data_IF_983131817744
#
_entry.id   IF_983131817744
#
_cell.length_a   1.000
_cell.length_b   1.000
_cell.length_c   1.000
_cell.angle_alpha   90.00
_cell.angle_beta   90.00
_cell.angle_gamma   90.00
#
_symmetry.space_group_name_H-M   'P 1'
#
loop_
_entity.id
_entity.type
_entity.pdbx_description
1 polymer ?
#
# COMPACT_ATOMS: atom_id res chain seq x y z
N UNK A 1 27.34 -5.14 -4.76
CA UNK A 1 26.92 -3.93 -5.58
C UNK A 1 25.29 -4.64 -5.70
N UNK A 2 26.08 -5.15 -6.87
CA UNK A 2 24.11 -5.71 -7.04
C UNK A 2 23.44 -6.43 -6.14
N UNK A 3 23.67 -7.70 -5.44
CA UNK A 3 23.44 -8.33 -4.15
C UNK A 3 22.84 -7.75 -3.20
N UNK A 4 23.18 -6.11 -2.72
CA UNK A 4 22.56 -5.63 -1.75
C UNK A 4 21.30 -4.83 -2.45
N UNK A 5 21.06 -4.52 -3.70
CA UNK A 5 19.83 -3.93 -4.10
C UNK A 5 19.09 -4.97 -4.30
N UNK A 6 19.66 -6.47 -4.31
CA UNK A 6 18.56 -7.08 -4.98
C UNK A 6 17.91 -7.86 -3.23
N UNK A 7 18.98 -7.63 -2.43
CA UNK A 7 18.15 -8.03 -0.67
C UNK A 7 17.33 -7.41 -0.57
N UNK A 8 17.64 -6.08 -1.00
CA UNK A 8 16.63 -4.55 0.17
C UNK A 8 15.14 -5.15 -0.52
N UNK A 9 15.27 -5.44 -1.89
CA UNK A 9 14.34 -5.85 -2.84
C UNK A 9 13.28 -6.49 -2.77
N UNK A 10 14.14 -7.71 -2.28
CA UNK A 10 13.38 -8.88 -1.61
C UNK A 10 13.01 -8.59 -0.35
N UNK A 11 13.87 -8.31 0.63
CA UNK A 11 13.00 -7.67 2.07
C UNK A 11 11.33 -6.85 1.80
N UNK A 12 11.58 -6.12 1.11
CA UNK A 12 10.49 -4.83 0.66
C UNK A 12 9.53 -5.49 -0.07
N UNK A 13 9.50 -6.29 -1.22
CA UNK A 13 8.70 -7.46 -1.83
C UNK A 13 7.76 -8.06 -0.83
N UNK A 14 8.66 -8.99 0.12
CA UNK A 14 8.24 -9.76 1.07
C UNK A 14 7.27 -8.98 2.28
N UNK A 15 7.93 -8.38 2.79
CA UNK A 15 7.03 -6.98 3.70
C UNK A 15 5.56 -6.92 2.87
N UNK A 16 5.79 -6.34 1.83
CA UNK A 16 4.45 -5.48 1.15
C UNK A 16 3.56 -6.85 0.58
N UNK A 17 4.20 -8.12 0.22
CA UNK A 17 2.78 -8.97 -0.12
C UNK A 17 1.95 -9.09 1.61
N UNK A 18 3.13 -9.43 2.38
CA UNK A 18 2.20 -10.14 3.26
C UNK A 18 1.37 -8.04 4.07
N UNK A 19 1.27 -6.73 3.55
CA UNK A 19 0.98 -6.10 3.78
C UNK A 19 -0.53 -5.98 2.56
N UNK A 20 0.00 -6.56 2.05
CA UNK A 20 -1.57 -6.65 0.82
C UNK A 20 -2.41 -7.98 1.29
N UNK A 21 -1.70 -8.93 1.59
CA UNK A 21 -2.62 -10.06 2.21
C UNK A 21 -3.54 -9.68 3.24
N UNK A 22 -2.75 -8.84 4.41
CA UNK A 22 -3.98 -8.37 5.33
C UNK A 22 -4.94 -7.60 5.00
N UNK A 23 -4.59 -6.40 3.99
CA UNK A 23 -5.50 -5.47 3.43
C UNK A 23 -6.58 -6.55 2.72
N UNK A 24 -5.75 -6.65 1.74
CA UNK A 24 -7.17 -7.60 1.15
C UNK A 24 -7.85 -8.79 1.73
N UNK A 25 -7.41 -9.32 2.93
CA UNK A 25 -8.52 -10.45 3.70
C UNK A 25 -9.15 -9.27 4.30
N UNK A 26 -9.01 -8.20 5.04
CA UNK A 26 -10.09 -7.15 5.46
C UNK A 26 -11.09 -6.11 4.55
N UNK A 27 -10.32 -6.53 3.36
CA UNK A 27 -11.76 -6.05 2.10
C UNK A 27 -12.22 -6.98 1.81
N UNK A 28 -11.81 -8.37 1.72
CA UNK A 28 -12.89 -9.32 1.61
C UNK A 28 -13.83 -9.08 2.65
N UNK A 29 -13.20 -9.26 4.14
CA UNK A 29 -14.33 -9.44 5.00
C UNK A 29 -15.37 -8.20 5.06
N UNK A 30 -15.18 -7.30 4.92
CA UNK A 30 -16.02 -5.79 4.09
C UNK A 30 -16.44 -6.48 3.23
N UNK A 31 -16.49 -6.15 2.28
CA UNK A 31 -17.23 -6.58 1.03
C UNK A 31 -18.32 -8.18 0.97
N UNK A 32 -17.77 -9.11 1.57
CA UNK A 32 -18.58 -10.13 1.60
C UNK A 32 -19.17 -10.22 2.95
N UNK A 33 -18.50 -9.64 4.47
CA UNK A 33 -19.08 -10.29 5.23
C UNK A 33 -20.00 -8.64 5.71
N UNK A 34 -18.95 -7.39 5.87
CA UNK A 34 -20.19 -6.41 6.62
C UNK A 34 -21.13 -5.86 5.51
N UNK A 35 -20.70 -5.52 4.21
CA UNK A 35 -22.14 -5.49 3.47
C UNK A 35 -22.88 -6.26 3.13
N UNK A 36 -22.72 -6.79 3.00
CA UNK A 36 -24.03 -8.47 2.74
C UNK A 36 -24.82 -8.21 4.19
N UNK A 37 -24.08 -8.29 5.64
CA UNK A 37 -25.03 -8.33 6.59
C UNK A 37 -25.84 -6.86 7.00
N UNK A 38 -25.40 -5.77 5.90
CA UNK A 38 -26.68 -4.55 5.86
C UNK A 38 -27.28 -4.86 4.99
N UNK A 39 -27.16 -5.83 3.94
CA UNK A 39 -28.36 -6.02 2.65
C UNK A 39 -27.42 -5.34 1.47
N UNK A 40 -26.79 -4.99 2.21
CA UNK A 40 -25.26 -4.05 0.29
C UNK A 40 -24.24 -5.32 -0.08
N UNK A 41 -24.77 -5.10 -2.28
CA UNK A 41 -23.64 -6.13 -2.51
C UNK A 41 -23.23 -5.07 -3.62
N UNK A 42 -21.91 -5.06 -3.30
CA UNK A 42 -21.20 -4.27 -4.60
C UNK A 42 -20.90 -5.03 -5.89
N UNK A 43 -21.29 -4.08 -7.21
CA UNK A 43 -20.90 -4.56 -8.09
C UNK A 43 -19.14 -4.84 -8.27
N UNK A 44 -18.95 -5.91 -8.89
CA UNK A 44 -17.60 -6.68 -9.05
C UNK A 44 -16.86 -6.96 -7.92
N UNK A 45 -17.49 -7.05 -6.86
CA UNK A 45 -16.87 -7.32 -5.37
C UNK A 45 -15.42 -8.02 -5.49
N UNK A 46 -15.92 -9.50 -6.12
CA UNK A 46 -14.89 -10.40 -7.15
C UNK A 46 -13.52 -9.69 -7.27
N UNK A 47 -14.08 -9.13 -8.21
CA UNK A 47 -13.03 -8.74 -9.31
C UNK A 47 -11.80 -7.62 -8.56
N UNK A 48 -12.78 -6.71 -7.41
CA UNK A 48 -12.62 -5.70 -6.47
C UNK A 48 -11.10 -6.45 -5.96
N UNK A 49 -11.45 -7.34 -5.17
CA UNK A 49 -11.19 -8.30 -4.46
C UNK A 49 -9.36 -8.23 -4.78
N UNK A 50 -9.53 -9.10 -6.18
CA UNK A 50 -8.39 -9.60 -7.15
C UNK A 50 -7.69 -8.43 -7.01
N UNK A 51 -8.32 -7.08 -7.39
CA UNK A 51 -7.52 -5.86 -7.97
C UNK A 51 -6.84 -5.25 -6.88
N UNK A 52 -7.64 -5.37 -5.63
CA UNK A 52 -6.71 -4.41 -4.45
C UNK A 52 -5.76 -5.55 -4.57
N UNK A 53 -5.15 -7.20 -4.27
CA UNK A 53 -4.17 -8.02 -4.35
C UNK A 53 -3.17 -7.74 -5.04
N UNK A 54 -3.57 -7.60 -6.03
CA UNK A 54 -2.46 -7.20 -7.16
C UNK A 54 -1.82 -5.81 -6.95
N UNK A 55 -2.76 -4.97 -7.18
CA UNK A 55 -1.90 -3.78 -7.43
C UNK A 55 -1.64 -2.91 -5.92
N UNK A 56 -2.49 -3.74 -4.98
CA UNK A 56 -2.11 -3.61 -3.64
C UNK A 56 -0.36 -4.10 -3.25
N UNK A 57 0.33 -4.95 -4.31
CA UNK A 57 1.64 -5.16 -4.60
C UNK A 57 2.84 -4.01 -4.59
N UNK A 58 1.88 -2.78 -5.50
CA UNK A 58 2.64 -1.58 -5.69
C UNK A 58 2.39 -1.05 -4.25
N UNK A 59 3.75 -0.16 -3.55
CA UNK A 59 3.86 0.68 -2.92
C UNK A 59 2.95 1.91 -3.05
N UNK A 60 1.94 2.38 -2.43
CA UNK A 60 1.60 3.55 -2.54
C UNK A 60 0.54 3.32 -3.23
N UNK A 61 0.75 3.24 -4.45
CA UNK A 61 -0.08 3.25 -5.87
C UNK A 61 -1.20 2.33 -5.69
N UNK A 62 -0.97 1.29 -4.86
CA UNK A 62 -1.65 0.26 -4.87
C UNK A 62 -2.95 0.67 -4.17
N UNK A 63 -2.89 1.18 -2.95
CA UNK A 63 -4.04 1.26 -2.33
C UNK A 63 -4.51 2.72 -2.95
N UNK A 64 -4.56 3.73 -3.26
CA UNK A 64 -4.76 4.66 -3.73
C UNK A 64 -6.05 4.15 -5.08
N UNK A 65 -5.25 3.04 -5.84
CA UNK A 65 -5.98 2.92 -6.97
C UNK A 65 -7.03 1.81 -6.48
N UNK A 66 -7.32 0.68 -5.27
CA UNK A 66 -7.89 0.19 -4.64
C UNK A 66 -8.99 0.66 -4.30
N UNK A 67 -8.70 1.52 -3.54
CA UNK A 67 -9.62 2.32 -2.62
C UNK A 67 -10.09 3.28 -3.42
N UNK A 68 -9.88 4.09 -4.63
CA UNK A 68 -10.61 4.96 -5.49
C UNK A 68 -11.56 4.08 -6.19
N UNK A 69 -11.42 2.54 -6.54
CA UNK A 69 -12.25 1.53 -7.54
C UNK A 69 -13.36 1.55 -6.01
N UNK A 70 -12.85 0.83 -5.04
CA UNK A 70 -14.06 0.98 -3.74
C UNK A 70 -14.82 1.79 -3.93
N UNK A 71 -14.23 3.49 -3.44
CA UNK A 71 -15.17 4.35 -3.37
C UNK A 71 -16.63 4.45 -4.63
N UNK A 72 -16.26 3.95 -5.99
CA UNK A 72 -16.84 4.41 -7.04
C UNK A 72 -17.61 3.19 -7.35
N UNK A 73 -17.53 2.11 -7.07
CA UNK A 73 -18.81 1.28 -7.00
C UNK A 73 -19.55 1.17 -5.69
N UNK A 74 -18.93 1.93 -4.87
CA UNK A 74 -19.97 2.17 -3.37
C UNK A 74 -20.95 3.40 -3.90
N UNK A 75 -20.20 3.79 -4.55
CA UNK A 75 -21.27 5.46 -5.02
C UNK A 75 -22.38 5.10 -6.00
N UNK A 76 -21.65 3.81 -6.97
CA UNK A 76 -22.75 3.51 -7.94
C UNK A 76 -23.80 2.34 -7.18
N UNK A 77 -23.87 2.25 -5.82
CA UNK A 77 -24.74 1.90 -5.41
C UNK A 77 -25.61 2.58 -4.16
N UNK A 78 -25.06 3.30 -3.75
CA UNK A 78 -25.39 4.86 -2.84
C UNK A 78 -24.40 5.72 -1.90
N UNK A 79 -24.96 6.76 -2.10
CA UNK A 79 -23.98 7.61 -1.00
C UNK A 79 -23.93 7.06 0.40
N UNK A 80 -24.55 6.70 0.93
CA UNK A 80 -24.33 6.08 2.54
C UNK A 80 -23.27 5.03 2.29
N UNK A 81 -23.38 3.70 1.22
CA UNK A 81 -22.56 2.84 1.39
C UNK A 81 -20.89 3.50 0.88
N UNK A 82 -20.93 4.38 0.01
CA UNK A 82 -19.72 5.11 -0.33
C UNK A 82 -19.29 6.29 0.83
N UNK A 83 -20.31 6.92 1.79
CA UNK A 83 -19.54 7.08 3.51
C UNK A 83 -19.34 6.06 4.29
N UNK A 84 -19.47 4.69 4.26
CA UNK A 84 -19.40 3.83 4.92
C UNK A 84 -18.00 2.76 4.18
N UNK A 85 -18.05 2.89 2.81
CA UNK A 85 -16.43 2.56 2.51
C UNK A 85 -15.61 3.48 2.67
N UNK A 86 -15.85 4.90 2.56
CA UNK A 86 -14.53 5.91 3.28
C UNK A 86 -13.93 5.99 4.60
N UNK A 87 -15.26 5.74 5.07
CA UNK A 87 -15.10 5.13 6.53
C UNK A 87 -14.24 4.22 6.80
N UNK A 88 -14.84 2.85 6.38
CA UNK A 88 -14.03 1.64 6.15
C UNK A 88 -12.66 1.86 5.27
N UNK A 89 -12.20 2.30 4.88
CA UNK A 89 -10.52 2.63 4.29
C UNK A 89 -9.91 3.28 4.59
N UNK A 90 -10.56 4.72 5.58
CA UNK A 90 -9.46 5.03 6.76
C UNK A 90 -8.96 4.27 7.55
N UNK A 91 -9.94 3.65 8.35
CA UNK A 91 -10.16 2.73 9.36
C UNK A 91 -8.59 1.77 8.92
N UNK A 92 -8.70 1.16 7.92
CA UNK A 92 -7.88 -0.17 7.23
C UNK A 92 -6.40 0.87 7.08
N UNK A 93 -6.45 1.92 6.39
CA UNK A 93 -5.07 2.27 5.82
C UNK A 93 -4.40 2.86 7.24
N UNK A 94 -5.30 3.38 8.07
CA UNK A 94 -4.41 3.61 9.76
C UNK A 94 -3.71 2.30 10.21
N UNK A 95 -4.46 0.99 9.60
CA UNK A 95 -4.24 0.15 10.28
C UNK A 95 -2.93 -1.06 9.45
N UNK A 96 -3.24 -0.07 8.40
CA UNK A 96 -1.85 -0.82 7.53
C UNK A 96 -0.60 0.08 7.50
N UNK A 97 -0.83 1.30 7.70
CA UNK A 97 0.02 1.96 8.80
C UNK A 97 1.51 1.66 9.50
N UNK A 98 0.45 0.88 10.92
CA UNK A 98 0.92 0.35 11.87
C UNK A 98 1.55 -0.88 11.78
N UNK A 99 0.84 -1.38 10.89
CA UNK A 99 1.30 -2.53 10.22
C UNK A 99 2.66 -2.85 9.58
N UNK A 100 2.99 -1.75 8.48
CA UNK A 100 3.95 -1.07 7.58
C UNK A 100 5.36 -0.23 8.94
N UNK A 101 5.20 0.04 9.90
CA UNK A 101 5.91 -0.02 10.75
C UNK A 101 6.42 -0.85 11.83
N UNK A 102 5.68 -1.99 11.94
CA UNK A 102 5.82 -2.86 12.81
C UNK A 102 6.94 -3.91 11.77
N UNK A 103 6.17 -4.18 10.44
CA UNK A 103 7.15 -5.10 9.56
C UNK A 103 7.97 -4.50 8.93
N UNK A 104 7.95 -2.97 8.73
CA UNK A 104 9.03 -2.77 7.66
C UNK A 104 10.63 -1.73 8.37
N UNK A 105 9.64 -1.13 9.77
CA UNK A 105 10.80 -0.75 11.37
C UNK A 105 11.40 -1.35 11.43
N UNK A 106 11.25 -2.99 11.68
CA UNK A 106 12.66 -3.92 11.89
C UNK A 106 13.47 -4.39 11.22
N UNK A 107 12.99 -3.82 9.89
CA UNK A 107 14.56 -3.72 8.58
C UNK A 107 15.42 -3.03 8.10
N UNK A 108 14.95 -1.87 8.26
CA UNK A 108 15.34 -0.66 7.36
C UNK A 108 15.66 0.60 8.32
N UNK A 109 15.40 1.02 9.76
CA UNK A 109 15.68 2.31 10.52
C UNK A 109 15.56 3.36 9.31
N UNK A 110 14.62 3.54 8.55
CA UNK A 110 14.18 4.68 7.99
C UNK A 110 13.05 5.14 8.03
N UNK A 111 12.86 6.74 8.29
CA UNK A 111 11.92 7.56 9.13
C UNK A 111 10.76 7.19 7.71
N UNK A 112 9.54 7.36 7.94
CA UNK A 112 8.51 7.33 7.01
C UNK A 112 8.62 9.04 6.36
N UNK A 113 9.05 9.76 6.77
CA UNK A 113 9.35 10.98 5.71
C UNK A 113 10.39 10.82 5.07
N UNK A 114 11.66 10.21 5.45
CA UNK A 114 12.36 9.76 4.06
C UNK A 114 11.94 9.38 3.07
N UNK A 115 10.82 8.95 2.85
CA UNK A 115 10.60 7.31 2.12
C UNK A 115 9.61 8.43 1.48
N UNK A 116 8.81 9.33 1.89
CA UNK A 116 7.92 10.21 1.39
C UNK A 116 8.69 11.09 0.27
N UNK A 117 9.78 11.84 1.26
CA UNK A 117 10.36 12.89 0.36
C UNK A 117 11.10 12.29 -0.98
N UNK A 118 11.67 10.72 -0.82
CA UNK A 118 12.44 10.37 -2.20
C UNK A 118 11.09 9.82 -2.96
N UNK A 119 9.55 9.43 -2.80
CA UNK A 119 8.81 9.25 -3.45
C UNK A 119 8.38 10.75 -4.13
N UNK A 120 7.95 11.60 -3.23
CA UNK A 120 7.99 13.05 -3.94
C UNK A 120 9.14 13.47 -5.16
N UNK A 121 10.31 13.79 -5.12
CA UNK A 121 11.54 13.60 -5.47
C UNK A 121 11.91 12.92 -6.78
N UNK A 122 11.81 11.71 -6.90
CA UNK A 122 11.33 10.43 -8.26
C UNK A 122 10.25 10.49 -9.12
N UNK A 123 8.81 10.90 -8.67
CA UNK A 123 7.85 11.30 -9.00
C UNK A 123 7.74 12.72 -9.79
N UNK A 124 7.89 13.94 -9.38
CA UNK A 124 8.42 15.00 -9.68
C UNK A 124 10.06 15.14 -10.73
N UNK A 125 10.58 13.93 -10.73
CA UNK A 125 11.77 13.87 -11.94
C UNK A 125 11.55 12.42 -12.57
N UNK A 126 10.33 11.61 -12.44
CA UNK A 126 10.30 10.48 -13.55
C UNK A 126 8.56 10.12 -13.55
N UNK A 127 8.01 10.80 -12.43
CA UNK A 127 6.25 10.31 -12.49
C UNK A 127 6.42 9.22 -12.09
N UNK A 128 5.16 8.11 -12.58
CA UNK A 128 4.32 7.71 -11.56
C UNK A 128 5.99 6.34 -11.54
N UNK A 129 6.36 5.73 -13.28
CA UNK A 129 7.45 5.20 -12.76
C UNK A 129 8.66 5.37 -11.53
N UNK A 130 8.96 6.85 -11.20
CA UNK A 130 9.48 7.15 -10.46
C UNK A 130 9.21 7.10 -8.87
N UNK A 131 7.98 7.38 -8.67
CA UNK A 131 7.51 6.80 -7.50
C UNK A 131 7.43 5.47 -7.06
N UNK A 132 6.96 4.79 -8.02
CA UNK A 132 7.45 2.94 -8.12
C UNK A 132 8.66 2.97 -7.69
N UNK A 133 9.59 3.55 -8.21
CA UNK A 133 11.02 3.06 -8.02
C UNK A 133 11.85 3.33 -6.25
N UNK A 134 11.16 4.68 -6.19
CA UNK A 134 11.44 5.29 -5.03
C UNK A 134 12.33 4.75 -3.94
N UNK A 135 10.72 3.55 -3.32
CA UNK A 135 11.70 3.00 -2.10
C UNK A 135 12.48 2.15 -2.27
N UNK A 136 13.09 1.57 -3.97
CA UNK A 136 13.84 0.68 -3.74
C UNK A 136 15.35 1.08 -3.52
N UNK A 137 15.22 2.48 -4.67
CA UNK A 137 16.38 3.52 -4.86
C UNK A 137 16.73 4.28 -3.27
N UNK A 138 15.28 4.62 -2.31
CA UNK A 138 16.11 5.10 -1.10
C UNK A 138 16.64 3.76 -0.38
N UNK A 139 15.98 3.37 -0.46
CA UNK A 139 16.45 1.87 0.65
C UNK A 139 17.96 1.50 0.03
N UNK A 140 18.22 1.22 -1.20
CA UNK A 140 19.71 1.19 -1.78
C UNK A 140 20.76 2.38 -1.22
N UNK A 141 20.28 3.81 -1.56
CA UNK A 141 20.92 4.96 -0.84
C UNK A 141 21.24 4.97 0.27
N UNK A 142 20.37 4.69 1.15
CA UNK A 142 20.41 4.63 2.46
C UNK A 142 21.25 3.55 3.09
N UNK A 143 21.63 2.64 2.97
CA UNK A 143 21.87 1.62 3.25
C UNK A 143 23.88 1.25 2.51
N UNK A 144 23.93 1.85 1.53
CA UNK A 144 25.55 2.51 1.09
C UNK A 144 26.05 3.24 1.92
N UNK A 145 24.99 4.85 2.17
CA UNK A 145 25.71 5.89 3.24
C UNK A 145 25.77 5.52 4.64
N UNK A 146 25.08 4.44 5.29
CA UNK A 146 25.16 4.04 6.64
C UNK A 146 26.53 3.01 6.29
N UNK A 147 26.33 2.21 5.37
CA UNK A 147 28.18 1.09 5.33
C UNK A 147 29.48 1.68 5.33
N UNK A 148 29.12 3.16 4.33
CA UNK A 148 30.09 4.25 4.55
C UNK A 148 30.55 5.05 5.95
N UNK A 149 29.73 4.99 6.96
CA UNK A 149 29.57 5.77 7.96
C UNK A 149 28.97 7.20 7.91
N UNK A 150 28.60 7.26 6.47
CA UNK A 150 28.21 8.94 6.61
C UNK A 150 26.98 9.47 7.31
N UNK A 151 26.06 8.59 7.27
CA UNK A 151 25.20 9.28 8.45
C UNK A 151 25.01 7.46 9.93
#
# INVERSE_FOLDING_TARGET
RVVRVGEAFRRVVFAQTRISAVNTFLTALYLFVALPLAGVHLPLAKTVLVITFLVGLLPVVGNLLSNTIIVILSLSVSLSVAIASLIFLVVIHKLEYFLNAHMIGAQVHAHAWELLLAMLVMEAAFGIPGLIAAPIYYAYVKDELVSRRLV
#
